data_IF_602739285611
#
_entry.id   IF_602739285611
#
_cell.length_a   1.000
_cell.length_b   1.000
_cell.length_c   1.000
_cell.angle_alpha   90.00
_cell.angle_beta   90.00
_cell.angle_gamma   90.00
#
_symmetry.space_group_name_H-M   'P 1'
#
loop_
_entity.id
_entity.type
_entity.pdbx_description
1 polymer ?
#
# COMPACT_ATOMS: atom_id res chain seq x y z
N UNK A 1 4.12 29.76 11.63
CA UNK A 1 4.62 29.06 10.36
C UNK A 1 4.23 27.55 10.76
N UNK A 2 3.01 26.82 10.50
CA UNK A 2 2.89 25.53 10.70
C UNK A 2 2.84 24.52 10.13
N UNK A 3 3.79 23.49 9.97
CA UNK A 3 3.99 22.63 8.10
C UNK A 3 2.92 22.32 8.84
N UNK A 4 1.72 22.48 8.26
CA UNK A 4 0.69 21.18 8.13
C UNK A 4 1.18 20.53 7.17
N UNK A 5 2.34 19.28 6.98
CA UNK A 5 2.74 17.87 6.35
C UNK A 5 1.26 17.39 5.98
N UNK A 6 0.77 17.55 4.81
CA UNK A 6 -0.61 17.39 4.82
C UNK A 6 -0.54 15.36 4.59
N UNK A 7 -1.32 15.25 5.10
CA UNK A 7 -1.65 13.48 6.11
C UNK A 7 -2.00 12.74 4.87
N UNK A 8 -2.52 13.18 3.87
CA UNK A 8 -2.94 12.47 2.31
C UNK A 8 -1.45 11.83 1.66
N UNK A 9 -0.48 12.49 1.53
CA UNK A 9 0.97 12.29 0.75
C UNK A 9 1.29 10.82 1.87
N UNK A 10 1.37 11.17 3.15
CA UNK A 10 2.02 9.83 4.47
C UNK A 10 0.76 8.81 4.30
N UNK A 11 -0.15 8.45 3.68
CA UNK A 11 -0.73 7.40 3.69
C UNK A 11 -0.56 6.17 2.63
N UNK A 12 -0.54 7.23 1.28
CA UNK A 12 -0.08 6.66 0.25
C UNK A 12 1.24 6.01 0.01
N UNK A 13 2.26 6.93 0.72
CA UNK A 13 4.06 7.22 0.31
C UNK A 13 3.91 5.55 1.59
N UNK A 14 3.01 5.31 2.68
CA UNK A 14 3.33 3.98 3.78
C UNK A 14 3.02 3.08 3.05
N UNK A 15 1.39 3.17 1.73
CA UNK A 15 1.07 1.93 1.24
C UNK A 15 2.23 1.03 0.33
N UNK A 16 2.84 2.47 -0.27
CA UNK A 16 4.10 1.84 -1.66
C UNK A 16 4.97 1.31 -0.64
N UNK A 17 5.74 1.99 0.81
CA UNK A 17 6.51 1.16 1.37
C UNK A 17 6.62 -0.28 1.96
N UNK A 18 4.87 -0.46 1.66
CA UNK A 18 4.66 -1.44 2.78
C UNK A 18 4.25 -2.77 1.47
N UNK A 19 3.96 -2.12 0.48
CA UNK A 19 3.63 -3.23 -1.37
C UNK A 19 5.15 -3.54 -1.71
N UNK A 20 5.96 -2.38 -1.34
CA UNK A 20 7.41 -2.96 -1.62
C UNK A 20 8.18 -4.01 -0.84
N UNK A 21 7.75 -4.35 0.42
CA UNK A 21 8.17 -4.78 1.43
C UNK A 21 8.05 -6.39 1.15
N UNK A 22 6.37 -6.30 0.78
CA UNK A 22 5.65 -7.45 0.32
C UNK A 22 6.19 -7.77 -1.09
N UNK A 23 6.63 -7.24 -1.87
CA UNK A 23 6.80 -7.95 -3.39
C UNK A 23 7.97 -8.41 -2.99
N UNK A 24 9.41 -7.40 -2.00
CA UNK A 24 10.57 -8.13 -1.93
C UNK A 24 10.35 -9.47 -0.62
N UNK A 25 9.49 -10.06 -0.05
CA UNK A 25 9.22 -10.53 0.43
C UNK A 25 8.64 -11.88 -0.57
N UNK A 26 7.58 -11.91 -1.33
CA UNK A 26 7.77 -12.82 -2.62
C UNK A 26 8.42 -12.91 -3.41
N UNK A 27 9.78 -12.07 -3.51
CA UNK A 27 10.77 -12.81 -4.48
C UNK A 27 11.39 -14.01 -3.84
N UNK A 28 11.33 -13.75 -1.98
CA UNK A 28 12.17 -14.71 -1.60
C UNK A 28 11.30 -16.14 -1.37
N UNK A 29 10.41 -16.27 -1.26
CA UNK A 29 9.49 -17.19 -1.26
C UNK A 29 9.43 -18.33 -2.35
N UNK A 30 9.83 -19.49 -1.85
CA UNK A 30 9.76 -20.44 -3.07
C UNK A 30 8.34 -21.33 -3.35
N UNK A 31 7.44 -21.21 -1.75
CA UNK A 31 6.21 -21.65 -1.90
C UNK A 31 5.24 -20.43 -3.15
N UNK A 32 4.83 -21.28 -3.65
CA UNK A 32 3.69 -20.93 -4.66
C UNK A 32 2.59 -20.05 -4.63
N UNK A 33 1.51 -20.74 -3.71
CA UNK A 33 0.43 -20.50 -2.88
C UNK A 33 0.91 -18.92 -2.02
N UNK A 34 2.08 -19.11 -1.14
CA UNK A 34 2.31 -18.32 -0.33
C UNK A 34 2.39 -17.00 -0.95
N UNK A 35 3.12 -17.08 -2.39
CA UNK A 35 3.60 -16.04 -3.35
C UNK A 35 2.68 -15.15 -3.61
N UNK A 36 1.67 -16.24 -4.17
CA UNK A 36 0.36 -15.32 -4.82
C UNK A 36 -0.31 -14.33 -3.51
N UNK A 37 -0.53 -15.52 -2.16
CA UNK A 37 -1.32 -14.16 -1.65
C UNK A 37 -0.68 -13.15 -1.06
N UNK A 38 1.02 -12.77 -0.71
CA UNK A 38 1.55 -11.81 -0.71
C UNK A 38 1.11 -11.17 -1.92
N UNK A 39 1.26 -11.27 -2.90
CA UNK A 39 1.00 -10.39 -4.25
C UNK A 39 -0.35 -9.73 -4.13
N UNK A 40 -1.07 -10.07 -3.55
CA UNK A 40 -2.94 -10.18 -4.07
C UNK A 40 -3.08 -8.95 -2.86
N UNK A 41 -2.51 -9.62 -1.84
CA UNK A 41 -2.49 -8.68 -0.28
C UNK A 41 -1.96 -7.30 -1.04
N UNK A 42 -0.78 -7.22 -1.44
CA UNK A 42 -0.31 -6.17 -1.60
C UNK A 42 -1.28 -5.23 -2.45
N UNK A 43 -1.63 -5.72 -3.47
CA UNK A 43 -2.89 -5.12 -4.56
C UNK A 43 -3.81 -4.41 -3.40
N UNK A 44 -4.57 -5.28 -3.04
CA UNK A 44 -5.49 -4.98 -1.99
C UNK A 44 -4.91 -3.89 -1.16
N UNK A 45 -4.38 -3.54 -0.61
CA UNK A 45 -3.53 -2.66 0.67
C UNK A 45 -3.49 -0.75 -0.70
N UNK A 46 -2.92 -1.16 -1.56
CA UNK A 46 -2.77 -0.25 -2.56
C UNK A 46 -4.38 0.30 -2.97
N UNK A 47 -5.53 -0.56 -3.71
CA UNK A 47 -6.18 -0.33 -3.98
C UNK A 47 -7.18 0.87 -2.70
N UNK A 48 -7.50 -0.11 -1.72
CA UNK A 48 -8.20 0.45 -0.48
C UNK A 48 -7.68 2.11 0.12
N UNK A 49 -6.36 1.88 -0.35
CA UNK A 49 -5.79 3.04 0.12
C UNK A 49 -6.31 4.03 -1.12
N UNK A 50 -6.04 4.14 -2.33
CA UNK A 50 -6.31 5.21 -3.46
C UNK A 50 -7.94 5.32 -3.15
N UNK A 51 -8.61 4.03 -2.52
CA UNK A 51 -9.95 4.33 -2.75
C UNK A 51 -10.76 5.21 -1.13
N UNK A 52 -10.13 5.12 -0.29
CA UNK A 52 -9.79 6.20 0.80
C UNK A 52 -9.95 7.38 0.02
N UNK A 53 -8.66 7.16 -0.52
CA UNK A 53 -8.42 8.64 -0.74
C UNK A 53 -9.40 9.46 -1.50
N UNK A 54 -10.06 8.58 -2.53
CA UNK A 54 -10.93 9.20 -3.44
C UNK A 54 -11.99 9.72 -2.41
N UNK A 55 -12.29 8.87 -1.68
CA UNK A 55 -13.84 9.16 -0.92
C UNK A 55 -13.44 9.97 -0.14
N UNK A 56 -12.08 10.86 0.30
CA UNK A 56 -11.52 11.98 1.11
C UNK A 56 -11.89 13.56 0.46
N UNK A 57 -11.27 12.98 -0.97
CA UNK A 57 -11.53 14.05 -1.78
C UNK A 57 -13.05 14.20 -2.66
N UNK A 58 -13.36 13.43 -2.59
CA UNK A 58 -14.98 13.65 -3.00
C UNK A 58 -15.84 14.32 -1.61
N UNK A 59 -15.92 14.50 -0.70
CA UNK A 59 -16.09 14.63 0.81
C UNK A 59 -15.75 15.46 1.46
#
# INVERSE_FOLDING_TARGET
MSQEKTPQLTDLQMALNLVSKIEKQAQRIDDPELKRILLISGCDIIDRVLEQQQTRVAA
#
